data_IF_220788297795
#
_entry.id   IF_220788297795
#
_cell.length_a   1.000
_cell.length_b   1.000
_cell.length_c   1.000
_cell.angle_alpha   90.00
_cell.angle_beta   90.00
_cell.angle_gamma   90.00
#
_symmetry.space_group_name_H-M   'P 1'
#
loop_
_entity.id
_entity.type
_entity.pdbx_description
1 polymer ?
#
# COMPACT_ATOMS: atom_id res chain seq x y z
N UNK A 1 13.59 18.25 6.34
CA UNK A 1 12.76 17.44 5.87
C UNK A 1 13.86 16.53 5.26
N UNK A 2 13.88 15.31 5.82
CA UNK A 2 15.37 13.92 5.34
C UNK A 2 14.27 13.44 4.83
N UNK A 3 13.76 13.50 3.63
CA UNK A 3 13.07 12.24 2.84
C UNK A 3 14.13 11.80 2.07
N UNK A 4 14.37 10.21 1.80
CA UNK A 4 14.77 9.34 1.02
C UNK A 4 16.20 9.41 0.61
N UNK A 5 17.23 10.10 1.42
CA UNK A 5 18.82 10.34 1.24
C UNK A 5 19.31 9.33 2.15
N UNK A 6 18.93 8.60 3.05
CA UNK A 6 19.87 7.96 3.97
C UNK A 6 19.09 6.49 4.50
N UNK A 7 18.98 5.62 3.05
CA UNK A 7 19.29 4.52 3.88
C UNK A 7 20.56 4.28 3.13
N UNK A 8 21.80 2.82 3.09
CA UNK A 8 22.46 2.95 2.72
C UNK A 8 22.85 2.30 1.72
N UNK A 9 21.86 2.57 1.01
CA UNK A 9 21.53 1.86 -0.60
C UNK A 9 21.80 2.93 -1.66
N UNK A 10 22.11 4.42 -1.36
CA UNK A 10 22.23 5.19 -2.59
C UNK A 10 21.12 6.36 -2.58
N UNK A 11 21.57 7.45 -3.01
CA UNK A 11 20.69 8.53 -3.18
C UNK A 11 19.90 7.82 -4.45
N UNK A 12 18.58 8.66 -4.50
CA UNK A 12 17.67 8.62 -5.00
C UNK A 12 17.77 9.53 -6.74
N UNK A 13 18.61 8.87 -7.36
CA UNK A 13 18.50 9.35 -8.91
C UNK A 13 18.53 8.02 -9.69
N UNK A 14 17.99 7.93 -10.43
CA UNK A 14 17.85 7.11 -11.38
C UNK A 14 18.95 7.29 -12.30
N UNK A 15 20.14 5.86 -12.27
CA UNK A 15 20.54 6.34 -13.60
C UNK A 15 20.58 5.77 -14.57
N UNK A 16 19.00 5.22 -14.94
CA UNK A 16 18.65 4.57 -16.02
C UNK A 16 17.76 5.93 -16.79
N UNK A 17 17.83 6.59 -16.09
CA UNK A 17 16.62 7.72 -16.93
C UNK A 17 14.81 6.92 -17.57
N UNK A 18 14.47 6.01 -16.98
CA UNK A 18 13.65 4.80 -17.19
C UNK A 18 12.57 4.89 -15.41
N UNK A 19 12.60 4.99 -14.96
CA UNK A 19 12.36 5.06 -13.58
C UNK A 19 12.66 6.21 -12.76
N UNK A 20 11.91 7.40 -13.13
CA UNK A 20 12.50 8.40 -12.26
C UNK A 20 11.73 8.17 -10.79
N UNK A 21 12.71 8.97 -9.60
CA UNK A 21 12.43 9.11 -8.27
C UNK A 21 12.59 7.55 -7.76
N UNK A 22 12.78 6.25 -8.92
CA UNK A 22 13.05 5.14 -8.64
C UNK A 22 14.64 4.63 -8.33
N UNK A 23 15.14 3.90 -6.71
CA UNK A 23 16.43 3.60 -6.50
C UNK A 23 16.95 3.14 -7.33
N UNK A 24 18.28 3.23 -7.26
CA UNK A 24 19.02 1.95 -8.52
C UNK A 24 19.05 1.01 -8.48
N UNK A 25 18.75 0.29 -6.95
CA UNK A 25 18.98 -1.08 -6.07
C UNK A 25 17.56 -1.64 -6.65
N UNK A 26 16.52 -0.48 -6.62
CA UNK A 26 14.97 -1.28 -6.93
C UNK A 26 14.86 -1.75 -8.11
N UNK A 27 15.28 -0.13 -9.47
CA UNK A 27 14.87 -0.15 -10.54
C UNK A 27 16.06 -1.43 -11.13
N UNK A 28 16.91 -1.73 -10.54
CA UNK A 28 17.68 -2.94 -11.34
C UNK A 28 17.14 -4.12 -10.99
N UNK A 29 16.85 -4.64 -9.67
CA UNK A 29 16.06 -5.58 -9.51
C UNK A 29 14.95 -5.69 -10.01
N UNK A 30 13.91 -5.33 -10.46
CA UNK A 30 12.90 -5.35 -10.95
C UNK A 30 13.32 -5.99 -12.88
N UNK A 31 13.82 -4.65 -13.13
CA UNK A 31 14.59 -5.14 -14.61
C UNK A 31 15.12 -6.40 -14.59
N UNK A 32 16.22 -6.67 -13.74
CA UNK A 32 16.54 -8.45 -13.44
C UNK A 32 15.74 -9.05 -13.41
N UNK A 33 14.56 -9.18 -12.57
CA UNK A 33 13.49 -10.03 -12.70
C UNK A 33 12.46 -9.99 -13.83
N UNK A 34 12.17 -8.80 -14.59
CA UNK A 34 11.85 -8.99 -16.04
C UNK A 34 12.64 -9.42 -16.89
N UNK A 35 14.12 -9.02 -17.09
CA UNK A 35 15.05 -9.60 -17.46
C UNK A 35 15.26 -11.32 -18.29
N UNK A 36 15.25 -11.94 -16.89
CA UNK A 36 15.60 -13.29 -16.20
C UNK A 36 13.96 -13.99 -16.74
N UNK A 37 12.98 -13.83 -17.01
CA UNK A 37 11.84 -13.72 -16.90
C UNK A 37 11.10 -14.62 -15.53
N UNK A 38 11.89 -14.33 -14.65
CA UNK A 38 11.47 -14.31 -13.57
C UNK A 38 10.14 -14.40 -12.65
N UNK A 39 9.21 -14.02 -13.01
CA UNK A 39 8.48 -13.63 -12.28
C UNK A 39 6.74 -14.55 -12.11
N UNK A 40 7.20 -15.54 -13.24
CA UNK A 40 6.10 -16.86 -13.07
C UNK A 40 6.97 -17.43 -12.15
N UNK A 41 8.23 -17.80 -11.33
CA UNK A 41 9.02 -18.53 -10.48
C UNK A 41 8.14 -18.78 -9.29
N UNK A 42 7.99 -20.06 -8.79
CA UNK A 42 7.20 -19.86 -7.83
C UNK A 42 7.58 -19.58 -6.38
N UNK A 43 6.43 -19.11 -5.61
CA UNK A 43 6.98 -18.47 -4.56
C UNK A 43 7.75 -17.11 -4.26
N UNK A 44 8.06 -16.32 -5.04
CA UNK A 44 8.80 -15.01 -5.48
C UNK A 44 8.21 -14.32 -4.39
N UNK A 45 8.87 -13.32 -3.90
CA UNK A 45 8.08 -13.08 -2.42
C UNK A 45 7.84 -13.72 -1.32
N UNK A 46 7.30 -14.74 -1.46
CA UNK A 46 7.12 -15.39 -0.02
C UNK A 46 7.98 -16.00 0.57
N UNK A 47 9.05 -17.02 -0.64
CA UNK A 47 10.51 -17.62 0.33
C UNK A 47 10.87 -16.39 0.07
N UNK A 48 11.86 -17.03 1.69
CA UNK A 48 12.80 -16.27 2.15
C UNK A 48 14.26 -16.65 1.61
N UNK A 49 15.70 -15.98 1.05
CA UNK A 49 16.45 -16.58 1.14
C UNK A 49 17.51 -16.36 1.80
N UNK A 50 18.76 -17.44 1.95
CA UNK A 50 19.86 -17.06 2.78
C UNK A 50 19.83 -16.16 3.41
N UNK A 51 20.14 -16.27 5.00
CA UNK A 51 20.67 -14.57 5.57
C UNK A 51 21.84 -14.80 5.09
N UNK A 52 22.84 -15.63 5.06
CA UNK A 52 24.25 -15.39 4.48
C UNK A 52 24.43 -14.46 3.25
N UNK A 53 23.97 -14.66 2.01
CA UNK A 53 23.59 -14.20 0.89
C UNK A 53 22.70 -12.83 0.95
N UNK A 54 22.04 -12.87 1.66
CA UNK A 54 21.35 -11.17 1.92
C UNK A 54 22.40 -10.46 2.55
N UNK A 55 23.00 -10.92 3.28
CA UNK A 55 24.06 -10.30 4.13
C UNK A 55 25.26 -9.19 3.25
N UNK A 56 26.05 -10.68 3.14
CA UNK A 56 26.57 -10.61 1.70
C UNK A 56 26.24 -9.70 0.08
N UNK A 57 25.35 -9.49 0.06
CA UNK A 57 24.85 -8.37 -0.99
C UNK A 57 25.10 -7.30 0.08
N UNK A 58 24.08 -6.50 1.01
CA UNK A 58 24.13 -5.46 1.66
C UNK A 58 25.52 -4.78 2.19
N UNK A 59 26.55 -6.10 2.66
CA UNK A 59 27.59 -5.33 2.92
C UNK A 59 28.65 -4.84 1.36
N UNK A 60 28.25 -5.84 0.59
CA UNK A 60 28.96 -5.25 -1.37
C UNK A 60 28.15 -3.85 -1.71
N UNK A 61 26.86 -3.57 -1.17
CA UNK A 61 25.89 -2.19 -1.44
C UNK A 61 26.38 -0.89 -0.83
N UNK A 62 26.79 -1.47 0.57
CA UNK A 62 27.38 -0.30 1.71
C UNK A 62 28.48 -0.15 1.57
N UNK A 63 29.70 -0.63 0.74
CA UNK A 63 30.66 -0.47 0.28
C UNK A 63 30.95 0.36 -0.80
N UNK A 64 29.34 0.37 -1.92
CA UNK A 64 29.04 1.48 -2.76
C UNK A 64 29.30 0.59 -4.47
N UNK A 65 29.43 -0.92 -4.23
CA UNK A 65 29.40 -1.54 -5.54
C UNK A 65 27.58 -1.40 -5.61
N UNK A 66 27.00 -1.44 -6.92
CA UNK A 66 25.91 -1.25 -7.88
C UNK A 66 25.56 -2.53 -7.76
N UNK A 67 24.06 -2.64 -7.65
CA UNK A 67 23.46 -4.08 -7.48
C UNK A 67 23.65 -4.46 -8.62
N UNK A 68 23.70 -3.86 -9.89
CA UNK A 68 24.03 -4.16 -11.21
C UNK A 68 25.44 -5.09 -11.37
N UNK A 69 26.10 -4.34 -10.78
CA UNK A 69 27.34 -5.12 -10.72
C UNK A 69 27.65 -6.43 -10.07
N UNK A 70 26.99 -6.38 -8.95
CA UNK A 70 26.78 -7.40 -7.93
C UNK A 70 26.39 -8.69 -8.65
N UNK A 71 25.68 -8.33 -9.55
CA UNK A 71 24.53 -9.70 -10.46
C UNK A 71 25.45 -9.99 -11.29
N UNK A 72 26.52 -9.45 -12.23
CA UNK A 72 27.40 -9.91 -13.37
C UNK A 72 27.87 -11.07 -13.15
N UNK A 73 27.93 -11.37 -11.41
CA UNK A 73 28.83 -12.74 -11.05
C UNK A 73 27.90 -14.10 -12.04
N UNK A 74 26.47 -13.82 -11.88
CA UNK A 74 25.65 -15.09 -12.05
C UNK A 74 25.46 -14.69 -13.59
N UNK A 75 25.83 -16.26 -14.20
CA UNK A 75 26.15 -16.35 -15.95
C UNK A 75 24.59 -16.61 -16.21
N UNK A 76 23.97 -17.76 -15.16
CA UNK A 76 23.18 -18.25 -15.09
C UNK A 76 21.85 -17.55 -13.65
N UNK A 77 21.21 -17.12 -13.59
CA UNK A 77 20.57 -16.66 -12.54
C UNK A 77 19.88 -17.96 -12.33
N UNK A 78 19.39 -18.47 -11.23
CA UNK A 78 18.64 -19.13 -10.92
C UNK A 78 17.45 -18.40 -9.71
N UNK A 79 16.47 -19.61 -9.24
CA UNK A 79 15.51 -19.47 -7.87
C UNK A 79 16.25 -18.71 -6.74
N UNK A 80 17.43 -19.17 -6.40
CA UNK A 80 18.24 -18.36 -5.54
C UNK A 80 18.27 -16.68 -5.46
N UNK A 81 18.83 -15.92 -6.51
CA UNK A 81 18.93 -15.41 -7.13
C UNK A 81 17.56 -14.46 -7.47
N UNK A 82 16.57 -14.95 -7.58
CA UNK A 82 15.40 -13.93 -7.63
C UNK A 82 14.59 -14.10 -6.86
N UNK A 83 14.75 -15.39 -5.58
CA UNK A 83 14.89 -14.80 -4.10
C UNK A 83 15.57 -13.68 -3.68
N UNK A 84 16.79 -13.56 -3.43
CA UNK A 84 17.59 -12.29 -3.13
C UNK A 84 17.05 -11.18 -3.43
N UNK A 85 16.55 -11.05 -5.06
CA UNK A 85 16.24 -9.67 -5.49
C UNK A 85 14.74 -9.50 -4.78
N UNK A 86 13.89 -10.18 -4.53
CA UNK A 86 12.64 -10.81 -4.33
C UNK A 86 12.05 -9.83 -2.49
N UNK A 87 13.39 -10.26 -1.95
CA UNK A 87 13.80 -10.21 -0.60
C UNK A 87 14.34 -8.85 -0.26
N UNK A 88 14.63 -8.29 -1.28
CA UNK A 88 15.59 -7.15 -1.29
C UNK A 88 14.69 -5.71 -1.62
N UNK A 89 13.73 -6.11 -2.65
CA UNK A 89 12.86 -5.27 -2.64
C UNK A 89 12.47 -5.41 -1.19
N UNK A 90 11.49 -6.49 -0.55
CA UNK A 90 10.28 -6.13 0.25
C UNK A 90 11.41 -5.34 1.55
N UNK A 91 12.73 -6.04 2.02
CA UNK A 91 13.48 -5.03 2.63
C UNK A 91 14.11 -3.58 2.38
N UNK A 92 13.70 -3.13 1.12
CA UNK A 92 14.12 -1.50 0.75
C UNK A 92 12.70 -1.18 1.84
N UNK A 93 11.67 -1.55 1.49
CA UNK A 93 10.24 -1.24 1.99
C UNK A 93 10.19 -0.79 3.32
N UNK A 94 10.74 -2.05 4.25
CA UNK A 94 10.20 -2.10 5.74
C UNK A 94 11.92 -1.15 6.52
N UNK A 95 12.79 -1.48 5.70
CA UNK A 95 14.14 -0.48 6.06
C UNK A 95 13.85 1.05 6.12
N UNK A 96 13.14 1.54 5.59
CA UNK A 96 12.83 3.50 5.58
C UNK A 96 12.48 3.60 6.76
N UNK A 97 12.37 4.87 6.94
CA UNK A 97 12.65 5.55 8.33
C UNK A 97 11.01 5.84 8.06
N UNK A 98 10.32 6.15 7.43
CA UNK A 98 8.53 6.26 7.41
C UNK A 98 7.87 5.18 6.07
N UNK A 99 6.80 4.36 6.59
CA UNK A 99 6.05 3.63 5.45
C UNK A 99 6.37 4.53 4.15
N UNK A 100 6.01 3.70 3.22
CA UNK A 100 6.56 4.21 2.03
C UNK A 100 4.87 4.70 1.26
N UNK A 101 4.08 4.21 1.82
CA UNK A 101 2.40 4.99 2.19
C UNK A 101 2.40 6.13 3.25
N UNK A 102 3.05 6.47 3.82
CA UNK A 102 3.83 7.56 4.94
C UNK A 102 2.22 7.03 5.93
N UNK A 103 2.36 7.66 7.05
CA UNK A 103 1.82 7.35 7.92
C UNK A 103 0.12 7.90 8.25
N UNK A 104 0.35 8.89 7.75
CA UNK A 104 -1.36 9.91 7.34
C UNK A 104 -1.92 8.94 6.13
N UNK A 105 -1.38 8.90 5.45
CA UNK A 105 -2.00 8.66 4.13
C UNK A 105 -2.36 6.63 4.10
N UNK A 106 -1.34 5.69 5.19
CA UNK A 106 -2.08 4.69 5.64
C UNK A 106 -3.58 4.68 6.17
N UNK A 107 -3.32 5.61 7.25
CA UNK A 107 -4.22 5.76 8.17
C UNK A 107 -5.49 5.97 7.24
N UNK A 108 -6.04 6.81 6.85
CA UNK A 108 -6.84 7.59 6.02
C UNK A 108 -7.14 6.33 4.77
N UNK A 109 -6.30 5.42 4.22
CA UNK A 109 -6.52 4.03 3.95
C UNK A 109 -7.13 3.32 4.28
N UNK A 110 -6.51 2.96 5.45
CA UNK A 110 -7.72 1.43 6.63
C UNK A 110 -8.55 2.37 6.77
N UNK A 111 -8.83 3.74 7.04
CA UNK A 111 -10.14 3.74 7.68
C UNK A 111 -11.39 3.73 6.34
N UNK A 112 -10.72 4.12 5.04
CA UNK A 112 -11.70 4.18 4.22
C UNK A 112 -12.19 2.45 3.68
N UNK A 113 -11.37 1.45 3.74
CA UNK A 113 -11.26 0.57 3.51
C UNK A 113 -12.54 -0.44 4.85
N UNK A 114 -12.33 0.07 5.99
CA UNK A 114 -12.58 -0.59 7.27
C UNK A 114 -14.53 0.26 7.15
N UNK A 115 -14.70 1.07 6.49
CA UNK A 115 -16.15 1.66 6.17
C UNK A 115 -17.24 0.56 5.67
N UNK A 116 -18.00 0.31 6.00
CA UNK A 116 -19.54 -0.67 5.60
C UNK A 116 -20.19 0.06 4.96
N UNK A 117 -20.35 1.17 4.98
CA UNK A 117 -21.28 1.95 3.79
C UNK A 117 -20.68 2.70 2.79
N UNK A 118 -19.35 2.45 2.13
CA UNK A 118 -18.82 2.42 1.17
C UNK A 118 -18.55 1.40 0.51
N UNK A 119 -18.71 1.60 -1.35
CA UNK A 119 -18.65 0.85 -2.35
C UNK A 119 -17.19 0.11 -2.66
N UNK A 120 -16.77 -1.03 -3.10
CA UNK A 120 -15.40 -1.48 -3.67
C UNK A 120 -15.01 -0.01 -4.38
N UNK A 121 -15.91 0.39 -5.11
CA UNK A 121 -15.78 1.38 -6.69
C UNK A 121 -15.23 3.04 -5.86
N UNK A 122 -15.89 3.15 -4.87
CA UNK A 122 -15.75 4.08 -3.97
C UNK A 122 -14.88 4.43 -2.93
N UNK A 123 -14.34 2.95 -2.48
CA UNK A 123 -12.89 2.89 -2.09
C UNK A 123 -11.70 3.09 -2.51
N UNK A 124 -11.80 2.24 -4.10
CA UNK A 124 -10.52 2.64 -4.82
C UNK A 124 -11.21 4.05 -5.55
N UNK A 125 -11.52 5.15 -5.45
CA UNK A 125 -11.48 6.52 -5.61
C UNK A 125 -10.62 7.24 -4.39
N UNK A 126 -11.67 6.64 -3.49
CA UNK A 126 -10.90 7.50 -2.32
C UNK A 126 -9.55 6.98 -1.88
N UNK A 127 -8.93 5.60 -2.38
CA UNK A 127 -7.57 5.33 -2.33
C UNK A 127 -6.62 5.90 -3.52
N UNK A 128 -7.27 6.22 -4.80
CA UNK A 128 -6.72 6.94 -5.54
C UNK A 128 -6.45 8.72 -5.13
N UNK A 129 -7.65 9.25 -4.13
CA UNK A 129 -6.86 10.34 -3.81
C UNK A 129 -6.39 10.37 -2.75
N UNK A 130 -5.93 9.72 -1.86
CA UNK A 130 -5.04 9.56 -1.04
C UNK A 130 -3.60 9.40 -1.26
N UNK A 131 -3.66 8.47 -2.65
CA UNK A 131 -2.40 8.25 -3.08
C UNK A 131 -1.68 9.62 -3.89
N UNK A 132 -2.51 10.51 -4.26
CA UNK A 132 -2.13 11.79 -4.83
C UNK A 132 -1.48 12.91 -3.50
N UNK A 133 -2.00 12.58 -2.59
CA UNK A 133 -1.32 13.31 -1.00
C UNK A 133 0.22 12.76 -0.89
N UNK A 134 0.42 11.86 -1.39
CA UNK A 134 2.07 11.18 -1.15
C UNK A 134 2.78 12.11 -1.55
N UNK A 135 4.30 12.27 -0.54
CA UNK A 135 5.26 12.87 -1.55
C UNK A 135 5.79 12.51 -2.97
N UNK A 136 5.90 13.34 -3.71
CA UNK A 136 6.24 13.30 -4.96
C UNK A 136 7.04 11.64 -5.16
N UNK A 137 8.35 11.66 -4.65
CA UNK A 137 9.13 10.13 -4.85
C UNK A 137 8.40 9.42 -4.20
N UNK A 138 7.57 9.29 -3.19
CA UNK A 138 6.74 8.01 -2.85
C UNK A 138 5.97 7.66 -3.43
N UNK A 139 5.37 8.82 -4.30
CA UNK A 139 4.33 8.15 -5.56
C UNK A 139 4.87 7.55 -6.70
N UNK A 140 6.23 8.04 -7.12
CA UNK A 140 6.80 7.52 -8.23
C UNK A 140 6.83 6.09 -7.81
N UNK A 141 8.00 5.61 -6.75
CA UNK A 141 8.46 4.76 -6.00
C UNK A 141 7.08 3.67 -6.33
N UNK A 142 5.66 3.99 -5.96
CA UNK A 142 4.56 3.43 -5.60
C UNK A 142 4.11 3.18 -6.76
N UNK A 143 3.96 3.89 -8.07
CA UNK A 143 3.38 3.83 -9.38
C UNK A 143 4.59 3.34 -10.23
N UNK A 144 5.86 2.42 -9.63
CA UNK A 144 6.59 1.50 -10.34
C UNK A 144 6.35 -0.34 -9.76
N UNK A 145 6.09 0.27 -8.54
CA UNK A 145 6.12 -1.13 -7.64
C UNK A 145 4.68 -1.74 -7.84
N UNK A 146 3.33 -1.20 -7.70
CA UNK A 146 2.55 -1.61 -7.87
C UNK A 146 2.30 -2.50 -8.83
N UNK A 147 2.42 -1.48 -10.49
CA UNK A 147 2.36 -2.38 -11.72
C UNK A 147 3.41 -3.95 -11.90
N UNK A 148 4.11 -3.65 -11.11
CA UNK A 148 5.33 -4.59 -11.41
C UNK A 148 4.59 -5.59 -10.45
N UNK A 149 4.38 -5.24 -9.60
CA UNK A 149 3.71 -6.82 -8.56
C UNK A 149 2.34 -7.02 -9.04
N UNK A 150 1.73 -6.36 -9.72
CA UNK A 150 0.22 -7.16 -10.88
C UNK A 150 1.23 -7.68 -12.21
N UNK A 151 2.10 -7.38 -12.65
CA UNK A 151 3.04 -8.46 -13.50
C UNK A 151 3.14 -9.70 -12.99
N UNK A 152 3.87 -9.53 -11.64
CA UNK A 152 4.15 -11.05 -10.93
C UNK A 152 3.00 -11.79 -10.39
N UNK A 153 1.54 -11.41 -10.12
CA UNK A 153 0.40 -11.62 -10.14
C UNK A 153 -0.01 -12.34 -10.99
N UNK A 154 -0.09 -11.90 -12.23
CA UNK A 154 -0.46 -12.55 -13.45
C UNK A 154 0.04 -13.54 -13.64
N UNK A 155 2.15 -13.44 -13.76
CA UNK A 155 2.76 -14.39 -14.33
C UNK A 155 2.63 -15.82 -13.35
N UNK A 156 1.97 -15.48 -12.19
CA UNK A 156 2.35 -16.68 -11.17
C UNK A 156 0.45 -17.35 -11.45
N UNK A 157 -0.35 -16.90 -11.79
CA UNK A 157 -1.87 -16.96 -11.85
C UNK A 157 -1.82 -17.72 -13.07
N UNK A 158 -1.07 -17.39 -14.53
CA UNK A 158 -0.61 -17.79 -15.34
C UNK A 158 -0.05 -19.28 -15.04
N UNK A 159 1.47 -19.33 -14.75
CA UNK A 159 1.82 -20.79 -14.54
C UNK A 159 1.25 -22.04 -14.22
N UNK A 160 -0.28 -21.32 -12.97
CA UNK A 160 -0.71 -22.76 -12.39
C UNK A 160 0.24 -22.68 -11.64
N UNK A 161 1.51 -21.88 -10.55
CA UNK A 161 2.43 -22.50 -9.70
C UNK A 161 1.82 -22.99 -8.29
N UNK A 162 1.99 -24.12 -8.12
CA UNK A 162 1.61 -24.83 -6.29
C UNK A 162 2.31 -23.22 -5.70
N UNK A 163 1.72 -22.57 -4.47
CA UNK A 163 2.04 -21.69 -3.80
C UNK A 163 2.12 -20.04 -4.49
N UNK A 164 1.27 -19.86 -5.45
CA UNK A 164 1.05 -18.69 -6.35
C UNK A 164 0.70 -17.75 -5.27
N UNK A 165 1.41 -16.69 -6.17
CA UNK A 165 1.82 -15.02 -5.34
C UNK A 165 0.94 -14.21 -6.19
N UNK A 166 -0.38 -14.29 -6.21
CA UNK A 166 -1.54 -13.73 -6.48
C UNK A 166 -1.64 -12.48 -5.83
N UNK A 167 -2.48 -11.15 -6.25
CA UNK A 167 -2.56 -10.24 -5.90
C UNK A 167 -3.11 -10.05 -4.13
N UNK A 168 -3.65 -11.17 -3.64
CA UNK A 168 -4.00 -10.80 -2.71
C UNK A 168 -2.83 -11.64 -1.30
N UNK A 169 -2.40 -12.64 -1.55
CA UNK A 169 -0.99 -13.61 -1.60
C UNK A 169 -0.11 -12.08 -1.35
N UNK A 170 -0.01 -10.99 -2.51
CA UNK A 170 1.24 -9.91 -1.87
C UNK A 170 0.65 -9.25 -1.43
N UNK A 171 -0.91 -8.98 -0.90
CA UNK A 171 -1.34 -8.06 -0.44
C UNK A 171 -0.66 -8.52 1.25
N UNK A 172 -0.77 -9.45 1.99
CA UNK A 172 -0.05 -10.13 2.81
C UNK A 172 1.29 -9.54 3.23
N UNK A 173 1.80 -10.20 2.08
CA UNK A 173 3.82 -10.49 1.50
C UNK A 173 3.82 -8.93 1.79
N UNK A 174 3.05 -7.51 1.47
CA UNK A 174 3.81 -5.88 0.89
C UNK A 174 3.21 -4.99 1.93
N UNK A 175 2.13 -5.75 2.13
CA UNK A 175 1.19 -4.33 3.50
C UNK A 175 1.86 -4.08 4.75
N UNK A 176 2.55 -4.82 5.42
CA UNK A 176 3.32 -4.92 6.56
C UNK A 176 4.73 -3.75 6.13
N UNK A 177 5.11 -3.98 5.00
CA UNK A 177 6.48 -3.24 4.23
C UNK A 177 6.09 -2.06 4.20
N UNK A 178 5.09 -1.57 3.74
CA UNK A 178 4.62 -0.28 3.03
C UNK A 178 3.87 0.69 3.56
N UNK A 179 3.13 -0.57 4.55
CA UNK A 179 1.80 0.35 5.04
C UNK A 179 1.68 0.05 6.97
N UNK A 180 3.21 0.29 7.03
CA UNK A 180 2.82 0.02 8.78
C UNK A 180 2.22 0.95 9.27
N UNK A 181 2.36 1.06 10.49
CA UNK A 181 1.69 2.47 12.04
C UNK A 181 3.22 2.45 13.05
N UNK A 182 4.06 2.89 12.79
CA UNK A 182 5.27 2.58 13.45
C UNK A 182 5.19 2.57 15.04
N UNK A 183 4.02 3.66 15.49
CA UNK A 183 3.52 3.63 17.03
C UNK A 183 2.12 2.60 17.14
N UNK A 184 1.66 2.25 16.40
CA UNK A 184 0.65 1.12 16.56
C UNK A 184 0.72 -0.04 15.45
N UNK A 185 1.90 -0.86 15.30
CA UNK A 185 2.14 -2.23 14.29
C UNK A 185 1.21 -2.60 13.92
N UNK A 186 0.22 -2.91 14.96
CA UNK A 186 -1.86 -4.01 14.71
C UNK A 186 -2.55 -3.03 14.13
N UNK A 187 -2.48 -1.91 13.82
CA UNK A 187 -3.76 -1.07 13.54
C UNK A 187 -4.09 -1.35 12.17
N UNK A 188 -5.00 -1.95 12.25
CA UNK A 188 -6.09 -2.07 10.37
C UNK A 188 -4.84 -3.07 10.05
N UNK A 189 -4.14 -3.96 10.26
CA UNK A 189 -3.39 -4.96 9.33
C UNK A 189 -4.26 -5.55 8.45
N UNK A 190 -5.13 -6.25 9.00
CA UNK A 190 -6.08 -6.88 7.80
C UNK A 190 -6.55 -6.21 6.75
N UNK A 191 -7.17 -4.63 7.38
CA UNK A 191 -7.58 -3.89 6.22
C UNK A 191 -6.25 -2.93 5.21
N UNK A 192 -5.08 -3.12 5.58
CA UNK A 192 -3.89 -2.29 4.74
C UNK A 192 -3.59 -3.80 4.17
N UNK A 193 -4.03 -4.77 4.22
CA UNK A 193 -3.34 -5.71 3.33
C UNK A 193 -4.75 -6.03 2.53
N UNK A 194 -5.63 -5.91 2.50
CA UNK A 194 -7.02 -5.79 1.62
C UNK A 194 -6.87 -4.81 0.77
N UNK A 195 -6.56 -3.77 1.26
CA UNK A 195 -6.38 -2.01 0.44
C UNK A 195 -5.33 -2.50 -0.74
N UNK A 196 -4.10 -2.92 -0.03
CA UNK A 196 -3.03 -3.35 -1.08
C UNK A 196 -3.36 -4.22 -2.25
N UNK A 197 -3.75 -5.20 -2.00
CA UNK A 197 -4.22 -6.10 -2.72
C UNK A 197 -5.40 -5.54 -3.94
N UNK A 198 -6.06 -4.78 -3.91
CA UNK A 198 -6.73 -4.25 -4.09
C UNK A 198 -5.87 -3.07 -5.34
N UNK A 199 -5.20 -2.52 -4.75
CA UNK A 199 -3.94 -1.72 -5.78
C UNK A 199 -3.34 -2.16 -6.23
N UNK A 200 -2.80 -3.52 -6.16
CA UNK A 200 -2.14 -4.04 -7.01
C UNK A 200 -3.31 -4.46 -8.24
N UNK A 201 -4.60 -5.13 -7.77
CA UNK A 201 -5.35 -5.39 -9.17
C UNK A 201 -6.07 -4.06 -10.02
N UNK A 202 -5.36 -3.45 -9.12
CA UNK A 202 -5.98 -1.70 -10.31
C UNK A 202 -4.45 -0.93 -9.90
N UNK A 203 -3.49 -1.32 -10.54
CA UNK A 203 -2.76 -0.99 -10.17
C UNK A 203 -2.44 0.35 -11.41
N UNK A 204 -3.12 0.58 -12.69
CA UNK A 204 -3.23 1.29 -13.87
C UNK A 204 -3.56 2.71 -13.59
N UNK A 205 -4.72 2.71 -12.21
CA UNK A 205 -5.40 3.89 -11.16
C UNK A 205 -4.50 4.47 -10.23
N UNK A 206 -3.43 4.31 -10.06
CA UNK A 206 -2.21 4.71 -9.42
C UNK A 206 -0.92 5.36 -10.10
N UNK A 207 -1.04 6.36 -11.02
CA UNK A 207 0.30 6.68 -11.51
C UNK A 207 0.94 7.69 -10.57
N UNK A 208 2.02 7.77 -11.35
CA UNK A 208 3.22 8.95 -10.70
C UNK A 208 2.61 10.15 -11.05
N UNK A 209 2.12 10.43 -11.77
CA UNK A 209 1.33 11.91 -12.28
C UNK A 209 0.13 11.97 -12.61
N UNK A 210 -0.21 13.27 -12.20
CA UNK A 210 -2.01 13.27 -12.35
C UNK A 210 -2.27 13.71 -13.81
N UNK A 211 -2.86 12.84 -14.66
CA UNK A 211 -3.74 12.87 -15.85
C UNK A 211 -5.18 12.98 -15.55
N UNK A 212 -5.83 13.41 -14.47
CA UNK A 212 -7.20 13.28 -14.19
C UNK A 212 -7.31 14.88 -13.71
N UNK A 213 -8.58 15.60 -14.39
CA UNK A 213 -9.24 16.48 -13.75
C UNK A 213 -10.36 15.71 -12.86
N UNK A 214 -10.07 15.68 -11.25
CA UNK A 214 -11.17 14.92 -10.28
C UNK A 214 -12.44 15.52 -10.43
N UNK A 215 -13.46 14.58 -10.98
CA UNK A 215 -14.59 15.42 -10.91
C UNK A 215 -14.65 16.08 -10.12
N UNK A 216 -15.10 17.11 -9.87
CA UNK A 216 -15.82 17.93 -8.21
C UNK A 216 -16.43 16.52 -8.07
N UNK A 217 -16.70 16.51 -6.52
CA UNK A 217 -18.04 15.68 -5.86
C UNK A 217 -18.61 17.17 -5.78
N UNK A 218 -19.70 16.58 -6.81
CA UNK A 218 -21.23 17.72 -6.43
C UNK A 218 -20.94 17.39 -4.81
N UNK A 219 -20.72 18.84 -4.25
CA UNK A 219 -21.17 18.74 -2.83
C UNK A 219 -22.27 19.27 -2.81
N UNK A 220 -23.30 19.03 -3.23
CA UNK A 220 -24.88 19.54 -2.74
C UNK A 220 -24.88 20.33 -1.97
N UNK A 221 -25.51 21.43 -1.90
CA UNK A 221 -25.15 22.94 -1.73
C UNK A 221 -26.27 22.22 -0.47
N UNK A 222 -25.77 22.33 0.52
CA UNK A 222 -26.51 22.16 2.04
C UNK A 222 -27.50 22.91 1.54
N UNK A 223 -28.84 22.35 2.00
CA UNK A 223 -29.87 23.30 1.75
C UNK A 223 -30.16 24.00 3.23
N UNK A 224 -29.74 25.23 3.54
CA UNK A 224 -29.80 25.58 4.87
C UNK A 224 -31.42 25.79 5.32
N UNK A 225 -31.59 24.28 6.13
CA UNK A 225 -32.66 23.95 7.16
C UNK A 225 -31.93 25.01 7.91
N UNK A 226 -32.85 26.21 8.12
CA UNK A 226 -32.69 27.21 9.33
C UNK A 226 -34.15 26.38 9.73
N UNK A 227 -33.99 26.17 11.31
CA UNK A 227 -35.20 25.76 11.73
C UNK A 227 -35.46 27.71 12.12
N UNK A 228 -36.97 27.22 11.33
CA UNK A 228 -37.45 28.83 12.03
C UNK A 228 -37.71 28.14 12.94
N UNK A 229 -37.29 29.45 13.78
CA UNK A 229 -37.90 29.64 15.43
C UNK A 229 -38.72 31.03 15.52
N UNK A 230 -39.74 29.66 15.84
CA UNK A 230 -41.48 30.29 16.18
C UNK A 230 -41.18 30.65 17.23
N UNK A 231 -41.45 32.42 17.40
CA UNK A 231 -42.18 32.67 18.43
C UNK A 231 -42.36 31.96 19.44
N UNK A 232 -41.94 31.47 20.69
CA UNK A 232 -43.08 31.17 21.96
C UNK A 232 -43.88 32.05 21.96
N UNK A 233 -45.20 31.55 21.99
CA UNK A 233 -46.44 32.59 22.83
C UNK A 233 -46.02 31.95 24.20
N UNK A 234 -45.82 32.89 25.45
CA UNK A 234 -46.25 32.18 26.51
C UNK A 234 -46.98 32.92 27.09
N UNK A 235 -48.45 31.38 26.78
CA UNK A 235 -49.42 31.25 27.98
C UNK A 235 -49.58 29.93 27.31
N UNK A 236 -49.51 28.59 27.76
CA UNK A 236 -49.75 27.42 27.65
C UNK A 236 -49.43 26.84 28.91
N UNK A 237 -50.25 26.20 30.02
CA UNK A 237 -49.47 25.79 30.76
C UNK A 237 -49.18 24.12 30.72
N UNK A 238 -48.59 23.81 32.03
CA UNK A 238 -47.49 22.87 31.92
C UNK A 238 -48.11 21.17 31.60
N UNK A 239 -48.13 20.80 30.50
CA UNK A 239 -48.44 19.18 30.49
C UNK A 239 -47.45 17.81 31.41
N UNK A 240 -48.37 17.32 31.54
CA UNK A 240 -48.07 15.83 32.86
C UNK A 240 -46.88 14.89 32.44
N UNK A 241 -46.46 14.59 33.53
CA UNK A 241 -45.12 13.78 33.06
C UNK A 241 -45.64 12.81 32.59
N UNK A 242 -44.65 12.19 31.07
CA UNK A 242 -45.44 10.65 31.15
C UNK A 242 -45.46 9.53 31.79
N UNK A 243 -46.56 8.42 31.86
CA UNK A 243 -46.53 7.15 32.92
C UNK A 243 -45.60 6.11 32.76
N UNK A 244 -44.60 6.06 33.48
CA UNK A 244 -43.73 4.59 33.43
C UNK A 244 -44.49 3.10 32.77
N UNK A 245 -44.27 3.09 31.52
CA UNK A 245 -44.75 1.35 31.40
C UNK A 245 -43.79 0.50 32.03
N UNK A 246 -44.35 -0.06 33.35
CA UNK A 246 -43.80 -1.53 33.79
C UNK A 246 -43.44 -2.13 32.79
N UNK A 247 -42.09 -2.93 32.82
CA UNK A 247 -42.03 -4.36 32.08
C UNK A 247 -42.55 -5.23 33.08
N UNK A 248 -43.02 -6.53 32.80
CA UNK A 248 -43.02 -7.94 33.72
C UNK A 248 -41.77 -9.00 33.07
N UNK A 249 -41.01 -8.96 34.59
CA UNK A 249 -40.48 -9.59 34.87
C UNK A 249 -39.82 -11.00 34.09
N UNK A 250 -39.17 -11.70 33.59
CA UNK A 250 -39.45 -13.04 33.12
C UNK A 250 -38.98 -13.99 34.42
N UNK A 251 -40.03 -14.84 34.19
CA UNK A 251 -40.09 -16.05 35.41
C UNK A 251 -39.10 -17.56 34.62
N UNK A 252 -38.28 -17.68 35.57
CA UNK A 252 -37.53 -18.68 35.80
C UNK A 252 -38.07 -20.35 35.25
N UNK A 253 -37.83 -20.91 34.43
CA UNK A 253 -37.84 -22.46 34.09
C UNK A 253 -36.35 -22.84 33.81
#
# INVERSE_FOLDING_TARGET
>A
GRYLQVTALGNAKDITGEMPFVPEVIATAIQFLRKYKALGTPELFRKSVSLSLMEELKKQLNKGLTLRTFLQRYREPGESEFMLLACLIKHYCSALAEPVFTVEVTKQIIVAQESRNTSQEEKLLLFQRYFQLLPTTNRYFLATLLPFLKEVADAQVSAGADGCMNADNLGIVFAPSTMYIPDDPTFGVTSATKAFSIMIKNAKFFPAETSLPFPSVKTEPQQGIHPKLRPRNISDPPTPPPRRRILPTPQKS
#
